data_IF_892863789751
#
_entry.id   IF_892863789751
#
_cell.length_a   1.000
_cell.length_b   1.000
_cell.length_c   1.000
_cell.angle_alpha   90.00
_cell.angle_beta   90.00
_cell.angle_gamma   90.00
#
_symmetry.space_group_name_H-M   'P 1'
#
loop_
_entity.id
_entity.type
_entity.pdbx_description
1 polymer ?
#
# COMPACT_ATOMS: atom_id res chain seq x y z
N UNK A 1 19.46 14.47 -4.69
CA UNK A 1 19.58 15.35 -4.03
C UNK A 1 18.98 15.47 -2.43
N UNK A 2 20.65 15.71 -1.78
CA UNK A 2 19.99 15.77 -0.03
C UNK A 2 19.52 16.59 0.49
N UNK A 3 17.91 16.12 1.19
CA UNK A 3 17.30 16.63 1.79
C UNK A 3 17.77 17.87 2.83
N UNK A 4 19.04 17.50 3.03
CA UNK A 4 19.62 18.59 3.96
C UNK A 4 20.65 20.03 3.50
N UNK A 5 20.32 19.68 1.59
CA UNK A 5 21.58 20.90 1.25
C UNK A 5 20.23 22.05 0.71
N UNK A 6 18.82 21.70 0.77
CA UNK A 6 17.81 22.59 0.47
C UNK A 6 17.17 23.10 1.74
N UNK A 7 17.32 24.71 1.39
CA UNK A 7 17.27 25.34 2.64
C UNK A 7 15.68 26.12 2.62
N UNK A 8 15.48 26.87 3.81
CA UNK A 8 13.75 28.13 3.38
C UNK A 8 12.64 27.14 3.46
N UNK A 9 11.44 27.46 3.02
CA UNK A 9 10.32 26.83 2.86
C UNK A 9 10.10 25.79 1.90
N UNK A 10 11.12 25.74 0.94
CA UNK A 10 10.86 24.39 0.31
C UNK A 10 11.70 23.76 0.37
N UNK A 11 13.10 23.94 1.33
CA UNK A 11 13.14 22.49 2.19
C UNK A 11 12.59 22.15 3.31
N UNK A 12 12.04 22.68 3.91
CA UNK A 12 10.96 22.76 5.20
C UNK A 12 9.80 21.62 4.77
N UNK A 13 9.03 22.34 3.35
CA UNK A 13 8.61 21.35 3.18
C UNK A 13 8.87 19.90 2.49
N UNK A 14 10.04 19.91 1.60
CA UNK A 14 10.35 17.90 1.25
C UNK A 14 10.76 17.62 2.66
N UNK A 15 11.30 18.27 3.47
CA UNK A 15 11.96 17.26 4.63
C UNK A 15 9.89 16.55 5.52
N UNK A 16 9.17 17.71 5.63
CA UNK A 16 7.79 17.41 6.48
C UNK A 16 7.21 16.11 5.30
N UNK A 17 7.19 16.67 4.02
CA UNK A 17 6.45 15.31 3.08
C UNK A 17 6.97 13.88 3.37
N UNK A 18 8.44 14.08 3.33
CA UNK A 18 9.47 12.77 3.63
C UNK A 18 9.65 12.00 4.91
N UNK A 19 9.65 12.92 6.12
CA UNK A 19 9.51 12.42 7.31
C UNK A 19 8.29 12.23 7.46
N UNK A 20 7.15 12.95 7.50
CA UNK A 20 5.90 12.98 8.09
C UNK A 20 4.79 12.28 7.26
N UNK A 21 4.46 13.41 5.92
CA UNK A 21 3.34 12.78 5.23
C UNK A 21 3.41 11.76 4.69
N UNK A 22 4.48 11.10 4.04
CA UNK A 22 4.90 10.07 3.37
C UNK A 22 4.31 8.56 4.46
N UNK A 23 5.51 8.80 5.36
CA UNK A 23 4.98 7.55 6.49
C UNK A 23 3.56 7.64 6.99
N UNK A 24 2.93 8.57 6.89
CA UNK A 24 1.72 8.40 7.69
C UNK A 24 0.90 7.84 6.94
N UNK A 25 0.84 8.01 5.42
CA UNK A 25 0.40 7.68 3.85
C UNK A 25 0.38 5.96 4.38
N UNK A 26 1.38 5.84 4.45
CA UNK A 26 1.80 4.40 4.15
C UNK A 26 1.31 3.43 5.56
N UNK A 27 1.49 3.98 6.74
CA UNK A 27 0.42 3.22 7.94
C UNK A 27 -0.97 3.13 7.95
N UNK A 28 -1.76 4.38 7.00
CA UNK A 28 -3.29 4.80 6.55
C UNK A 28 -3.50 3.63 5.99
N UNK A 29 -2.45 3.07 4.36
CA UNK A 29 -2.74 2.56 3.59
C UNK A 29 -2.27 0.95 3.65
N UNK A 30 -1.55 0.84 4.99
CA UNK A 30 -1.36 -0.50 5.76
C UNK A 30 -2.48 -0.82 6.42
N UNK A 31 -2.83 0.02 7.23
CA UNK A 31 -4.29 -0.70 8.16
C UNK A 31 -5.50 -1.22 7.04
N UNK A 32 -5.58 0.58 6.45
CA UNK A 32 -6.58 -0.05 5.39
C UNK A 32 -6.87 -1.44 4.72
N UNK A 33 -5.36 -1.92 4.05
CA UNK A 33 -4.93 -3.41 3.60
C UNK A 33 -5.93 -4.68 4.27
N UNK A 34 -4.71 -4.46 5.98
CA UNK A 34 -4.99 -5.20 6.97
C UNK A 34 -6.62 -5.44 7.12
N UNK A 35 -7.29 -4.48 6.99
CA UNK A 35 -8.75 -3.90 7.77
C UNK A 35 -9.77 -5.00 6.71
N UNK A 36 -9.24 -4.60 5.20
CA UNK A 36 -9.72 -5.55 3.70
C UNK A 36 -10.12 -6.90 3.83
N UNK A 37 -8.15 -7.61 4.58
CA UNK A 37 -7.96 -8.53 4.18
C UNK A 37 -8.59 -9.87 5.14
N UNK A 38 -8.29 -8.80 6.60
CA UNK A 38 -8.94 -9.51 7.46
C UNK A 38 -10.90 -9.69 7.77
N UNK A 39 -11.59 -8.92 7.06
CA UNK A 39 -12.96 -8.80 6.65
C UNK A 39 -13.42 -9.69 5.72
N UNK A 40 -12.71 -9.91 4.27
CA UNK A 40 -12.42 -10.41 3.67
C UNK A 40 -12.17 -12.08 4.01
N UNK A 41 -11.44 -12.06 4.84
CA UNK A 41 -10.74 -13.85 5.47
C UNK A 41 -12.42 -14.23 5.74
N UNK A 42 -12.99 -13.52 6.66
CA UNK A 42 -13.99 -13.35 7.90
C UNK A 42 -15.51 -14.29 7.33
N UNK A 43 -15.41 -13.12 6.31
CA UNK A 43 -16.66 -13.55 5.35
C UNK A 43 -16.68 -14.49 4.88
N UNK A 44 -15.50 -15.11 4.19
CA UNK A 44 -15.54 -15.93 3.36
C UNK A 44 -15.50 -17.84 4.35
N UNK A 45 -15.31 -17.58 5.54
CA UNK A 45 -15.58 -18.83 6.81
C UNK A 45 -17.28 -18.52 7.11
N UNK A 46 -17.49 -17.56 6.37
CA UNK A 46 -19.18 -17.51 6.60
C UNK A 46 -19.88 -17.85 5.51
N UNK A 47 -21.41 -17.74 5.57
CA UNK A 47 -22.72 -18.12 4.79
C UNK A 47 -23.23 -16.69 4.55
N UNK A 48 -23.87 -16.34 3.44
CA UNK A 48 -25.06 -15.20 3.59
C UNK A 48 -26.65 -16.45 3.36
N UNK A 49 -27.19 -15.43 3.47
CA UNK A 49 -28.80 -15.43 3.62
C UNK A 49 -29.23 -16.76 3.07
N UNK A 50 -28.35 -16.80 1.43
CA UNK A 50 -29.20 -17.82 0.85
C UNK A 50 -28.54 -18.94 0.34
N UNK A 51 -27.94 -18.94 1.80
CA UNK A 51 -27.12 -20.33 1.58
C UNK A 51 -25.56 -20.29 1.30
N UNK A 52 -25.13 -19.78 0.22
CA UNK A 52 -23.82 -19.45 -0.44
C UNK A 52 -22.42 -19.37 0.19
N UNK A 53 -21.00 -19.72 0.22
CA UNK A 53 -20.23 -19.01 0.96
C UNK A 53 -19.88 -17.55 0.60
N UNK A 54 -19.64 -16.81 1.69
CA UNK A 54 -19.22 -15.84 2.15
C UNK A 54 -18.28 -15.40 0.43
N UNK A 55 -18.26 -14.40 -0.05
CA UNK A 55 -17.11 -13.78 -0.96
C UNK A 55 -16.26 -12.64 -0.24
N UNK A 56 -15.27 -11.55 -0.86
CA UNK A 56 -14.63 -10.19 -0.29
C UNK A 56 -15.81 -8.94 -0.58
N UNK A 57 -15.43 -8.81 0.58
CA UNK A 57 -16.75 -7.74 1.38
C UNK A 57 -15.93 -6.48 0.38
N UNK A 58 -15.00 -6.08 0.28
CA UNK A 58 -13.44 -5.03 -0.02
C UNK A 58 -12.83 -5.23 -0.90
N UNK A 59 -12.44 -4.41 -1.87
CA UNK A 59 -11.66 -5.21 -3.45
C UNK A 59 -10.17 -4.37 -3.02
N UNK A 60 -9.10 -5.47 -2.48
CA UNK A 60 -8.07 -5.05 -2.55
C UNK A 60 -7.58 -5.03 -4.19
N UNK A 61 -6.68 -3.75 -3.82
CA UNK A 61 -6.43 -3.07 -5.77
C UNK A 61 -5.12 -3.88 -6.05
N UNK A 62 -4.53 -4.08 -7.29
CA UNK A 62 -3.40 -4.28 -7.77
C UNK A 62 -2.47 -3.19 -7.87
N UNK A 63 -1.05 -2.80 -7.27
CA UNK A 63 -0.55 -1.82 -7.64
C UNK A 63 0.87 -2.38 -8.51
N UNK A 64 1.05 -0.98 -8.88
CA UNK A 64 1.88 -0.54 -10.23
C UNK A 64 3.11 -0.43 -9.83
N UNK A 65 4.45 -0.45 -9.96
CA UNK A 65 5.83 -0.31 -9.67
C UNK A 65 6.37 1.11 -10.78
N UNK A 66 6.90 1.69 -10.43
CA UNK A 66 7.32 2.93 -11.04
C UNK A 66 8.82 2.05 -11.94
N UNK A 67 8.71 2.45 -13.00
CA UNK A 67 9.78 2.36 -13.89
C UNK A 67 10.99 3.47 -13.43
N UNK A 68 12.12 3.03 -13.19
CA UNK A 68 13.59 3.82 -13.25
C UNK A 68 13.49 4.50 -14.77
N UNK A 69 13.95 5.82 -14.17
CA UNK A 69 14.09 6.89 -16.36
C UNK A 69 15.12 6.13 -16.58
N UNK A 70 16.79 5.52 -16.07
CA UNK A 70 17.66 5.10 -16.49
C UNK A 70 17.17 3.58 -16.89
N UNK A 71 16.14 3.02 -17.02
CA UNK A 71 15.97 1.59 -17.49
C UNK A 71 15.76 2.04 -18.85
N UNK A 72 16.40 1.08 -19.46
CA UNK A 72 16.64 0.53 -20.94
C UNK A 72 15.36 -0.20 -21.41
N UNK A 73 14.91 -1.40 -20.71
CA UNK A 73 13.78 -1.99 -20.79
C UNK A 73 12.62 -1.50 -20.78
N UNK A 74 11.91 -2.45 -21.20
CA UNK A 74 10.09 -2.19 -21.50
C UNK A 74 9.14 -2.89 -20.03
N UNK A 75 10.22 -3.21 -19.06
CA UNK A 75 9.56 -4.27 -18.53
C UNK A 75 8.46 -3.29 -17.14
N UNK A 76 7.54 -4.32 -17.21
CA UNK A 76 6.68 -3.49 -15.80
C UNK A 76 6.29 -4.33 -14.68
N UNK A 77 6.24 -3.97 -13.78
CA UNK A 77 5.90 -4.46 -12.48
C UNK A 77 4.57 -4.09 -11.96
N UNK A 78 4.01 -5.34 -11.19
CA UNK A 78 2.88 -4.89 -10.12
C UNK A 78 3.27 -5.72 -9.40
N UNK A 79 2.21 -5.10 -8.32
CA UNK A 79 2.19 -6.48 -7.18
C UNK A 79 0.47 -6.61 -6.54
N UNK A 80 0.37 -7.13 -5.59
CA UNK A 80 -0.88 -7.24 -4.79
C UNK A 80 -0.35 -7.87 -3.91
N UNK A 81 -1.58 -7.99 -2.64
CA UNK A 81 -1.62 -8.21 -1.39
C UNK A 81 -2.11 -9.43 -1.67
N UNK A 82 -0.99 -10.83 -0.82
CA UNK A 82 -1.62 -11.82 -0.77
C UNK A 82 -2.68 -12.28 0.19
N UNK A 83 -4.04 -12.85 -0.05
CA UNK A 83 -4.84 -12.98 0.89
C UNK A 83 -4.28 -14.00 2.32
N UNK A 84 -4.83 -13.32 3.19
CA UNK A 84 -4.26 -13.82 4.52
C UNK A 84 -3.32 -13.19 5.32
N UNK A 85 -2.73 -12.49 4.41
CA UNK A 85 -0.90 -12.02 5.27
C UNK A 85 -1.26 -10.37 4.81
N UNK A 86 -2.28 -9.76 5.36
CA UNK A 86 -2.43 -8.23 5.72
C UNK A 86 -2.01 -7.67 6.71
N UNK A 87 -1.39 -8.32 8.04
CA UNK A 87 -0.80 -8.21 9.28
C UNK A 87 0.57 -8.16 8.65
N UNK A 88 1.14 -8.71 7.89
CA UNK A 88 2.52 -9.03 7.54
C UNK A 88 3.02 -8.16 6.53
N UNK A 89 1.76 -6.70 6.01
CA UNK A 89 2.78 -5.58 5.34
C UNK A 89 3.24 -4.87 6.07
N UNK A 90 4.81 -4.20 5.16
CA UNK A 90 5.37 -3.06 6.15
C UNK A 90 4.43 -2.27 5.55
N UNK A 91 4.66 -1.11 6.69
CA UNK A 91 4.50 0.18 6.03
C UNK A 91 5.46 1.32 5.54
N UNK A 92 5.72 0.56 4.62
CA UNK A 92 7.40 1.27 4.12
C UNK A 92 6.98 1.44 2.35
N UNK A 93 7.81 2.19 1.42
CA UNK A 93 7.82 2.00 0.53
C UNK A 93 8.97 1.25 0.05
N UNK A 94 8.55 0.51 -1.36
CA UNK A 94 9.97 -0.51 -1.65
C UNK A 94 10.60 0.86 -3.50
N UNK A 95 12.05 0.70 -3.25
CA UNK A 95 12.74 1.64 -4.12
C UNK A 95 12.94 0.11 -5.08
#
# INVERSE_FOLDING_TARGET
LDSGSLKGKIGGLLAFRDEVLIPAQNQLGQIGLALADAFNQQNRLGMDLDGNIGGDIFKIPTVGGFAYSENTGTAALTATLETGRGNELPATDFQ
#
